data_IF_370472242280
#
_entry.id   IF_370472242280
#
_cell.length_a   1.000
_cell.length_b   1.000
_cell.length_c   1.000
_cell.angle_alpha   90.00
_cell.angle_beta   90.00
_cell.angle_gamma   90.00
#
_symmetry.space_group_name_H-M   'P 1'
#
loop_
_entity.id
_entity.type
_entity.pdbx_description
1 polymer ?
#
# COMPACT_ATOMS: atom_id res chain seq x y z
N UNK A 1 0.12 29.11 -11.08
CA UNK A 1 -1.55 29.07 -10.51
C UNK A 1 -1.66 29.61 -9.41
N UNK A 2 -2.65 30.42 -9.34
CA UNK A 2 -3.05 31.48 -8.21
C UNK A 2 -3.70 30.95 -7.23
N UNK A 3 -4.73 30.08 -6.97
CA UNK A 3 -5.23 30.13 -5.75
C UNK A 3 -4.78 29.73 -4.14
N UNK A 4 -5.64 30.41 -3.81
CA UNK A 4 -4.83 30.79 -2.64
C UNK A 4 -6.21 30.41 -1.36
N UNK A 5 -5.75 29.74 0.14
CA UNK A 5 -7.07 29.06 0.27
C UNK A 5 -7.68 27.76 0.48
N UNK A 6 -8.69 27.30 1.31
CA UNK A 6 -9.24 26.05 1.13
C UNK A 6 -9.70 26.14 -0.76
N UNK A 7 -10.06 24.87 -1.14
CA UNK A 7 -11.02 24.43 -2.09
C UNK A 7 -11.95 24.52 -1.70
N UNK A 8 -13.24 25.09 -2.80
CA UNK A 8 -14.37 25.69 -2.70
C UNK A 8 -15.24 24.14 -2.64
N UNK A 9 -14.70 23.36 -3.96
CA UNK A 9 -15.89 22.39 -4.29
C UNK A 9 -14.80 20.71 -3.47
N UNK A 10 -15.34 20.21 -2.68
CA UNK A 10 -14.98 19.12 -2.10
C UNK A 10 -15.13 18.15 -2.52
N UNK A 11 -15.88 18.00 -4.24
CA UNK A 11 -15.37 16.94 -4.94
C UNK A 11 -13.89 16.42 -5.51
N UNK A 12 -12.97 17.89 -6.01
CA UNK A 12 -12.08 18.62 -5.96
C UNK A 12 -10.64 17.64 -4.96
N UNK A 13 -11.42 17.99 -3.91
CA UNK A 13 -10.08 17.35 -2.90
C UNK A 13 -10.54 15.84 -2.74
N UNK A 14 -11.66 15.36 -2.79
CA UNK A 14 -11.60 13.80 -3.09
C UNK A 14 -10.32 13.45 -3.97
N UNK A 15 -10.78 13.92 -5.52
CA UNK A 15 -10.34 13.35 -6.56
C UNK A 15 -8.96 13.30 -6.03
N UNK A 16 -8.13 14.62 -5.82
CA UNK A 16 -6.56 14.85 -5.65
C UNK A 16 -6.27 13.75 -4.22
N UNK A 17 -7.10 13.57 -3.60
CA UNK A 17 -6.94 12.29 -2.49
C UNK A 17 -7.04 11.02 -2.92
N UNK A 18 -7.76 10.79 -4.45
CA UNK A 18 -7.74 9.42 -4.94
C UNK A 18 -6.22 9.61 -5.76
N UNK A 19 -6.07 10.40 -6.71
CA UNK A 19 -4.94 10.72 -7.33
C UNK A 19 -3.77 10.31 -6.26
N UNK A 20 -3.64 11.11 -5.24
CA UNK A 20 -2.51 10.72 -4.25
C UNK A 20 -2.29 9.13 -3.74
N UNK A 21 -3.33 8.96 -3.40
CA UNK A 21 -3.23 7.04 -2.86
C UNK A 21 -3.12 6.14 -3.70
N UNK A 22 -3.03 6.15 -5.25
CA UNK A 22 -3.03 5.90 -6.28
C UNK A 22 -1.52 5.91 -6.89
N UNK A 23 -1.18 6.98 -6.82
CA UNK A 23 0.37 7.02 -6.46
C UNK A 23 1.25 6.52 -5.43
N UNK A 24 1.02 6.96 -3.96
CA UNK A 24 1.37 5.83 -3.15
C UNK A 24 1.15 4.15 -3.17
N UNK A 25 0.20 4.22 -3.26
CA UNK A 25 -0.26 2.48 -3.65
C UNK A 25 1.21 2.09 -4.90
N UNK A 26 1.14 2.48 -5.69
CA UNK A 26 1.77 1.96 -6.95
C UNK A 26 3.57 1.85 -6.37
N UNK A 27 3.76 3.30 -5.29
CA UNK A 27 5.43 2.92 -4.99
C UNK A 27 5.38 2.01 -3.47
N UNK A 28 4.05 2.23 -2.96
CA UNK A 28 4.10 0.73 -1.58
C UNK A 28 4.31 -0.63 -2.59
N UNK A 29 3.24 -0.64 -3.87
CA UNK A 29 4.14 -2.12 -4.20
C UNK A 29 5.05 -2.40 -4.95
N UNK A 30 6.01 -1.21 -5.08
CA UNK A 30 7.13 -1.31 -5.32
C UNK A 30 8.35 -1.45 -4.06
N UNK A 31 8.05 -1.84 -2.63
CA UNK A 31 8.55 -1.35 -1.95
C UNK A 31 9.33 0.21 -1.41
N UNK A 32 8.57 0.86 -1.97
CA UNK A 32 9.05 2.20 -1.75
C UNK A 32 7.71 2.83 -0.65
N UNK A 33 8.69 3.54 0.30
CA UNK A 33 7.83 4.44 1.23
C UNK A 33 8.76 6.10 0.92
N UNK A 34 7.11 7.01 0.63
CA UNK A 34 7.82 8.03 0.17
C UNK A 34 7.90 9.12 1.58
N UNK A 35 7.76 9.24 2.24
CA UNK A 35 8.08 9.56 3.94
C UNK A 35 8.29 11.20 3.88
N UNK A 36 8.00 12.00 2.93
CA UNK A 36 7.87 13.38 3.26
C UNK A 36 7.19 13.74 2.05
N UNK A 37 5.72 13.32 1.75
CA UNK A 37 4.73 13.62 1.36
C UNK A 37 3.79 15.44 1.71
N UNK A 38 3.84 16.35 1.07
CA UNK A 38 3.52 17.90 1.27
C UNK A 38 3.56 18.60 0.13
N UNK A 39 2.40 19.36 0.51
CA UNK A 39 1.83 20.34 -0.35
C UNK A 39 3.10 20.86 -1.59
N UNK A 40 4.14 20.97 -0.99
CA UNK A 40 5.53 21.45 -1.51
C UNK A 40 6.13 20.54 -2.71
N UNK A 41 5.92 19.56 -2.38
CA UNK A 41 5.94 17.74 -3.18
C UNK A 41 4.99 17.35 -4.16
N UNK A 42 4.29 18.29 -4.02
CA UNK A 42 3.06 18.09 -5.05
C UNK A 42 2.17 19.21 -6.17
N UNK A 43 3.26 18.58 -7.52
CA UNK A 43 2.86 19.94 -8.41
C UNK A 43 1.52 19.50 -9.13
N UNK A 44 0.27 20.13 -9.30
CA UNK A 44 -0.87 20.11 -10.00
C UNK A 44 -0.69 20.50 -11.44
N UNK A 45 -0.61 19.67 -12.15
CA UNK A 45 -1.03 19.82 -13.89
C UNK A 45 -2.00 19.42 -14.14
N UNK A 46 -2.52 19.76 -15.37
CA UNK A 46 -3.28 20.02 -16.33
C UNK A 46 -3.37 18.70 -17.45
N UNK A 47 -4.10 17.47 -17.23
CA UNK A 47 -4.19 16.67 -18.31
C UNK A 47 -5.47 16.70 -18.31
N UNK A 48 -5.69 16.57 -19.84
CA UNK A 48 -7.10 16.79 -20.44
C UNK A 48 -8.34 16.92 -19.55
N UNK A 49 -8.08 18.73 -19.03
CA UNK A 49 -8.61 19.32 -18.20
C UNK A 49 -8.98 19.23 -16.96
N UNK A 50 -8.71 18.02 -16.78
CA UNK A 50 -8.85 17.78 -15.06
C UNK A 50 -7.55 18.33 -14.29
N UNK A 51 -7.11 18.66 -13.02
CA UNK A 51 -6.51 18.72 -12.24
C UNK A 51 -5.70 17.59 -11.26
N UNK A 52 -4.49 17.40 -11.82
CA UNK A 52 -3.79 16.31 -11.74
C UNK A 52 -2.19 15.94 -11.32
N UNK A 53 -2.32 15.81 -10.06
CA UNK A 53 -1.29 15.83 -8.61
C UNK A 53 -0.38 15.30 -9.28
N UNK A 54 1.30 15.56 -9.25
CA UNK A 54 1.86 14.84 -9.62
C UNK A 54 3.09 15.08 -8.90
N UNK A 55 4.12 13.87 -8.25
CA UNK A 55 4.96 13.94 -7.11
C UNK A 55 6.18 14.39 -7.73
N UNK A 56 6.82 15.10 -7.05
CA UNK A 56 8.04 15.84 -7.24
C UNK A 56 8.85 15.33 -6.08
N UNK A 57 10.54 15.64 -6.15
CA UNK A 57 11.58 15.20 -5.23
C UNK A 57 11.88 13.40 -4.56
N UNK A 58 12.17 13.00 -4.74
CA UNK A 58 12.30 11.58 -4.26
C UNK A 58 13.31 11.62 -3.26
N UNK A 59 14.24 12.13 -2.86
CA UNK A 59 15.24 12.18 -2.16
C UNK A 59 14.90 11.76 -0.32
N UNK A 60 13.58 11.79 -0.30
CA UNK A 60 13.48 11.20 1.41
C UNK A 60 12.69 9.75 1.03
N UNK A 61 12.91 9.08 -0.23
CA UNK A 61 12.08 7.80 -0.69
C UNK A 61 13.01 6.71 -0.02
N UNK A 62 12.36 5.73 0.61
CA UNK A 62 13.36 4.26 0.64
C UNK A 62 13.31 3.55 -0.41
N UNK A 63 14.15 2.71 -0.39
CA UNK A 63 14.37 1.29 -1.97
C UNK A 63 14.69 1.90 -3.04
N UNK A 64 14.55 3.28 -3.38
CA UNK A 64 15.03 4.13 -4.94
C UNK A 64 16.90 3.65 -4.72
N UNK A 65 17.59 3.49 -4.24
CA UNK A 65 19.19 3.35 -4.11
C UNK A 65 19.32 2.75 -3.18
N UNK A 66 19.80 1.55 -3.34
CA UNK A 66 20.65 0.47 -2.34
C UNK A 66 21.97 1.21 -1.83
N UNK A 67 22.58 2.03 -2.31
CA UNK A 67 24.00 2.45 -2.29
C UNK A 67 24.28 3.78 -1.75
N UNK A 68 23.13 4.50 -2.19
CA UNK A 68 22.58 5.92 -1.60
C UNK A 68 22.76 5.97 0.56
N UNK A 69 23.86 6.16 0.93
CA UNK A 69 23.87 6.34 2.43
C UNK A 69 22.48 7.40 2.82
N UNK A 70 21.68 6.17 3.33
CA UNK A 70 20.31 6.99 4.52
C UNK A 70 21.05 8.34 4.96
N UNK A 71 20.00 9.14 3.85
CA UNK A 71 20.79 10.61 3.81
C UNK A 71 20.30 10.91 5.43
N UNK A 72 21.95 11.30 6.02
CA UNK A 72 21.94 12.01 7.10
C UNK A 72 21.46 13.71 6.78
N UNK A 73 20.09 13.68 7.66
CA UNK A 73 19.45 15.28 7.72
C UNK A 73 18.51 15.27 6.58
N UNK A 74 17.17 15.31 7.47
CA UNK A 74 15.91 16.32 7.87
C UNK A 74 14.88 15.81 8.42
N UNK A 75 15.19 15.74 9.60
CA UNK A 75 14.40 15.97 10.99
C UNK A 75 13.77 17.23 11.05
N UNK A 76 13.50 17.80 10.10
CA UNK A 76 12.55 18.84 9.86
C UNK A 76 10.79 18.57 10.06
N UNK A 77 10.54 18.78 11.11
CA UNK A 77 9.31 18.56 11.86
C UNK A 77 8.08 19.21 11.37
N UNK A 78 8.10 18.83 10.50
CA UNK A 78 6.34 19.71 9.45
C UNK A 78 5.21 19.14 10.10
N UNK A 79 4.16 19.57 9.82
CA UNK A 79 2.57 19.17 9.91
C UNK A 79 2.32 18.09 9.24
N UNK A 80 3.03 17.85 8.16
CA UNK A 80 2.20 16.47 7.51
C UNK A 80 3.21 15.78 8.09
N UNK A 81 4.23 15.48 8.42
CA UNK A 81 4.86 14.40 9.11
C UNK A 81 4.37 14.00 10.25
N UNK A 82 3.85 12.67 10.35
CA UNK A 82 3.90 11.63 11.42
C UNK A 82 4.87 11.71 12.45
N UNK A 83 3.90 11.68 13.91
CA UNK A 83 5.41 12.07 15.45
C UNK A 83 6.47 10.54 14.81
N UNK A 84 5.71 9.80 14.83
CA UNK A 84 6.98 8.49 14.73
C UNK A 84 7.62 8.55 13.59
N UNK A 85 7.47 9.46 12.50
CA UNK A 85 8.32 9.72 11.60
C UNK A 85 9.73 10.53 12.03
N UNK A 86 9.83 11.47 13.10
CA UNK A 86 10.04 12.48 13.52
C UNK A 86 10.67 12.63 14.63
N UNK A 87 10.48 11.35 15.19
CA UNK A 87 11.06 10.81 16.38
C UNK A 87 11.89 9.29 16.38
N UNK A 88 11.95 8.89 14.77
CA UNK A 88 12.49 7.48 14.86
C UNK A 88 14.08 7.95 14.32
N UNK A 89 14.85 7.74 15.96
CA UNK A 89 16.30 8.18 16.02
C UNK A 89 16.68 6.46 15.35
N UNK A 90 17.32 6.14 14.21
CA UNK A 90 18.06 5.28 13.14
C UNK A 90 17.91 4.27 13.45
N UNK A 91 16.75 3.74 14.25
CA UNK A 91 16.76 2.26 14.58
C UNK A 91 15.24 1.55 15.03
N UNK A 92 14.77 0.40 13.74
CA UNK A 92 13.57 0.11 14.14
C UNK A 92 12.75 0.46 13.76
N UNK A 93 11.62 0.46 12.91
CA UNK A 93 9.87 0.07 12.73
C UNK A 93 9.30 0.92 13.22
N UNK A 94 9.36 1.99 12.46
CA UNK A 94 8.02 2.86 12.72
C UNK A 94 7.50 3.66 11.27
N UNK A 95 8.08 3.33 10.49
CA UNK A 95 7.61 4.19 9.22
C UNK A 95 7.01 3.13 8.37
N UNK A 96 5.95 3.57 7.59
CA UNK A 96 5.68 2.18 6.54
C UNK A 96 4.37 2.94 5.91
N UNK A 97 3.77 2.39 5.00
CA UNK A 97 2.31 2.45 4.39
C UNK A 97 1.50 3.54 4.76
N UNK A 98 1.47 3.71 5.98
CA UNK A 98 0.07 4.25 7.18
C UNK A 98 1.04 5.33 7.31
N UNK A 99 2.34 5.68 6.93
CA UNK A 99 3.10 7.16 7.58
C UNK A 99 2.81 8.23 5.93
N UNK A 100 2.74 7.46 5.07
CA UNK A 100 1.87 8.14 3.76
C UNK A 100 0.77 8.65 3.41
N UNK A 101 -0.22 7.91 4.20
CA UNK A 101 -1.46 7.53 4.96
C UNK A 101 -1.99 9.07 5.23
N UNK A 102 -0.87 8.87 6.60
CA UNK A 102 -1.31 10.23 7.08
C UNK A 102 -0.91 11.21 6.76
N UNK A 103 0.03 11.38 5.60
CA UNK A 103 0.66 12.69 5.10
C UNK A 103 -0.59 13.25 4.17
N UNK A 104 -0.80 12.01 3.12
CA UNK A 104 -2.48 12.50 2.37
C UNK A 104 -3.48 12.90 2.87
N UNK A 105 -3.39 12.11 3.87
CA UNK A 105 -4.56 12.91 4.99
C UNK A 105 -4.68 14.42 5.70
N UNK A 106 -3.12 14.91 5.75
CA UNK A 106 -2.89 16.16 6.47
C UNK A 106 -3.05 17.15 4.89
N UNK A 107 -2.71 16.33 3.76
CA UNK A 107 -3.05 17.58 2.49
C UNK A 107 -4.51 17.67 2.49
N UNK A 108 -5.35 16.74 2.76
CA UNK A 108 -6.68 16.63 2.30
C UNK A 108 -7.19 17.57 3.21
N UNK A 109 -6.86 17.72 4.85
CA UNK A 109 -7.26 19.21 5.72
C UNK A 109 -6.79 20.09 5.69
N UNK A 110 -5.23 20.28 4.76
CA UNK A 110 -5.28 21.57 4.69
C UNK A 110 -5.69 22.22 3.15
N UNK A 111 -6.38 21.49 2.36
CA UNK A 111 -7.17 21.55 1.29
C UNK A 111 -8.79 21.70 1.12
N UNK A 112 -9.34 21.46 2.62
CA UNK A 112 -10.14 21.57 3.50
C UNK A 112 -10.25 22.98 3.82
N UNK A 113 -9.20 23.11 4.73
CA UNK A 113 -9.67 24.31 6.18
C UNK A 113 -8.71 25.13 5.36
N UNK A 114 -7.59 25.63 4.63
CA UNK A 114 -6.67 26.53 3.94
C UNK A 114 -5.57 25.86 5.01
N UNK A 115 -5.34 25.74 6.08
CA UNK A 115 -4.35 25.58 6.92
C UNK A 115 -4.41 24.29 7.68
N UNK A 116 -3.39 23.70 8.46
CA UNK A 116 -2.42 22.35 9.26
C UNK A 116 -3.05 22.47 10.47
N UNK A 117 -3.97 21.78 11.74
CA UNK A 117 -4.04 21.99 12.56
C UNK A 117 -2.80 21.58 13.12
N UNK A 118 -2.21 21.29 14.28
CA UNK A 118 -0.64 20.68 14.79
C UNK A 118 -1.34 19.39 15.31
N UNK A 119 -2.64 19.65 15.51
CA UNK A 119 -3.43 18.52 16.50
C UNK A 119 -3.64 17.11 15.35
N UNK A 120 -3.39 16.33 15.91
CA UNK A 120 -3.72 14.38 14.57
C UNK A 120 -4.88 13.79 15.63
N UNK A 121 -5.29 13.76 14.11
CA UNK A 121 -6.96 13.11 14.28
C UNK A 121 -7.79 13.58 14.54
N UNK A 122 -8.28 14.76 13.66
CA UNK A 122 -8.72 15.95 13.87
C UNK A 122 -10.08 16.18 13.01
N UNK A 123 -11.48 16.37 13.63
CA UNK A 123 -12.36 16.49 12.51
C UNK A 123 -12.10 17.64 11.81
N UNK A 124 -11.99 17.88 10.22
CA UNK A 124 -11.79 19.03 9.34
C UNK A 124 -12.97 20.31 9.73
N UNK A 125 -14.44 19.64 10.18
CA UNK A 125 -15.37 20.36 10.33
C UNK A 125 -15.48 21.45 11.74
N UNK A 126 -14.61 21.22 12.21
CA UNK A 126 -14.18 21.62 13.97
C UNK A 126 -13.20 22.99 13.61
N UNK A 127 -13.16 22.79 11.96
CA UNK A 127 -11.81 24.14 11.69
C UNK A 127 -12.30 24.86 10.31
N UNK A 128 -13.81 24.58 10.80
CA UNK A 128 -14.72 25.75 9.31
C UNK A 128 -14.78 25.24 7.85
N UNK A 129 -14.39 23.72 8.00
CA UNK A 129 -14.38 23.39 6.69
C UNK A 129 -16.02 22.85 6.26
N UNK A 130 -16.62 22.97 4.99
CA UNK A 130 -17.67 22.84 5.18
C UNK A 130 -17.76 21.07 3.87
N UNK A 131 -17.99 20.09 4.35
CA UNK A 131 -17.53 18.54 4.04
C UNK A 131 -18.45 17.59 4.55
N UNK A 132 -18.67 16.49 3.48
CA UNK A 132 -19.55 15.63 3.99
C UNK A 132 -19.02 14.83 4.53
N UNK A 133 -19.43 13.75 5.67
CA UNK A 133 -19.28 13.24 6.75
C UNK A 133 -18.30 12.17 6.23
N UNK A 134 -18.44 11.62 5.59
CA UNK A 134 -17.39 10.38 5.02
C UNK A 134 -16.11 11.09 4.85
N UNK A 135 -15.91 12.36 4.19
CA UNK A 135 -14.72 13.15 4.06
C UNK A 135 -13.93 13.48 5.10
N UNK A 136 -14.61 14.09 5.91
CA UNK A 136 -14.35 14.75 7.44
C UNK A 136 -13.96 13.31 8.05
N UNK A 137 -14.27 12.01 8.16
CA UNK A 137 -14.15 11.11 9.18
C UNK A 137 -12.82 10.19 8.40
N UNK A 138 -12.46 10.26 7.20
CA UNK A 138 -11.70 9.96 6.21
C UNK A 138 -10.18 10.75 6.49
N UNK A 139 -10.20 12.02 7.14
CA UNK A 139 -9.26 12.50 7.31
C UNK A 139 -8.99 11.96 9.06
N UNK A 140 -10.08 12.11 9.69
CA UNK A 140 -9.65 12.07 10.67
C UNK A 140 -9.30 10.89 11.17
N UNK A 141 -9.74 9.69 10.28
CA UNK A 141 -8.94 8.43 10.60
C UNK A 141 -7.92 7.84 9.83
N UNK A 142 -7.23 9.14 8.95
CA UNK A 142 -6.32 8.91 7.83
C UNK A 142 -5.14 9.60 9.42
N UNK A 143 -5.39 10.72 9.83
CA UNK A 143 -4.62 11.73 10.47
C UNK A 143 -4.16 11.07 12.24
N UNK A 144 -4.72 10.10 12.45
CA UNK A 144 -4.62 9.67 14.42
C UNK A 144 -3.28 9.16 14.77
N UNK A 145 -2.37 9.69 15.69
CA UNK A 145 -1.75 9.73 16.04
C UNK A 145 -0.97 8.02 16.62
N UNK A 146 -1.68 7.45 16.91
CA UNK A 146 -1.70 5.92 16.90
C UNK A 146 -1.66 4.85 15.58
N UNK A 147 -0.73 4.45 14.52
CA UNK A 147 -0.25 4.62 13.22
C UNK A 147 -1.43 2.96 12.94
N UNK A 148 -1.20 2.09 14.08
CA UNK A 148 -2.76 1.08 14.34
C UNK A 148 -4.05 1.67 13.38
N UNK A 149 -4.13 2.40 14.27
CA UNK A 149 -5.83 3.43 13.96
C UNK A 149 -5.70 3.54 12.32
N UNK A 150 -4.92 4.14 11.91
CA UNK A 150 -5.27 4.22 10.55
C UNK A 150 -5.73 3.84 9.41
N UNK A 151 -5.57 4.12 8.09
CA UNK A 151 -5.69 3.01 6.76
C UNK A 151 -4.50 2.50 6.57
N UNK A 152 -4.51 0.81 7.04
CA UNK A 152 -3.38 0.74 6.50
C UNK A 152 -2.35 0.77 6.12
N UNK A 153 -2.60 1.43 4.41
CA UNK A 153 -1.91 1.52 2.98
C UNK A 153 -3.00 2.37 2.38
N UNK A 154 -2.22 2.72 1.47
CA UNK A 154 -2.59 4.13 0.47
C UNK A 154 -4.23 3.56 -0.34
N UNK A 155 -3.84 2.06 -0.81
CA UNK A 155 -4.64 1.52 -1.43
C UNK A 155 -6.07 1.22 -0.76
N UNK A 156 -6.51 0.91 0.26
CA UNK A 156 -6.99 0.97 1.72
C UNK A 156 -7.88 2.77 1.43
N UNK A 157 -7.58 2.96 1.43
CA UNK A 157 -7.71 4.88 1.62
C UNK A 157 -8.37 4.98 0.44
N UNK A 158 -7.72 4.73 -0.52
CA UNK A 158 -8.33 5.06 -2.14
C UNK A 158 -9.44 4.30 -2.24
N UNK A 159 -10.00 2.72 -2.11
CA UNK A 159 -11.22 2.36 -1.92
C UNK A 159 -12.53 3.31 -0.85
N UNK A 160 -12.07 3.84 0.17
CA UNK A 160 -12.85 4.43 0.73
C UNK A 160 -13.20 5.90 0.50
N UNK A 161 -12.34 6.40 -0.47
CA UNK A 161 -12.71 7.90 -1.25
C UNK A 161 -13.13 7.49 -2.29
N UNK A 162 -12.84 6.13 -2.96
CA UNK A 162 -13.93 5.71 -4.19
C UNK A 162 -15.79 5.73 -3.64
N UNK A 163 -15.74 4.85 -2.54
CA UNK A 163 -17.03 4.52 -2.20
C UNK A 163 -17.79 5.56 -1.51
N UNK A 164 -17.02 6.35 -0.83
CA UNK A 164 -17.55 7.68 -0.28
C UNK A 164 -17.74 6.95 1.21
N UNK A 165 -17.45 5.98 1.79
CA UNK A 165 -17.35 5.08 2.81
C UNK A 165 -16.36 4.98 3.66
N UNK A 166 -15.55 5.90 4.78
CA UNK A 166 -14.91 5.55 6.09
C UNK A 166 -15.01 4.28 6.65
N UNK A 167 -15.97 3.53 6.50
CA UNK A 167 -16.53 2.71 7.20
C UNK A 167 -16.26 0.60 6.92
N UNK A 168 -15.93 0.98 5.58
CA UNK A 168 -15.70 -0.60 4.94
C UNK A 168 -14.98 -0.56 3.78
N UNK A 169 -13.72 -0.42 4.11
CA UNK A 169 -12.91 -1.20 3.15
C UNK A 169 -12.66 -2.62 3.19
N UNK A 170 -12.75 -3.11 2.21
CA UNK A 170 -13.14 -4.64 2.24
C UNK A 170 -11.96 -5.22 3.22
N UNK A 171 -11.84 -6.50 3.42
CA UNK A 171 -11.25 -7.15 4.52
C UNK A 171 -11.55 -8.67 3.88
N UNK A 172 -10.55 -9.39 4.54
CA UNK A 172 -10.53 -10.88 4.18
C UNK A 172 -9.23 -11.06 5.07
N UNK A 173 -9.42 -12.54 5.48
CA UNK A 173 -8.64 -13.17 6.28
C UNK A 173 -7.29 -13.86 5.66
N UNK A 174 -6.14 -14.15 6.33
CA UNK A 174 -5.13 -15.03 5.87
C UNK A 174 -4.74 -15.97 6.98
N UNK A 175 -5.24 -17.33 6.38
CA UNK A 175 -4.15 -17.89 8.16
C UNK A 175 -3.07 -18.95 7.42
N UNK A 176 -2.06 -18.53 8.19
CA UNK A 176 -0.61 -19.10 7.87
C UNK A 176 -0.70 -20.37 8.34
N UNK A 177 -0.75 -21.97 7.29
CA UNK A 177 -0.87 -23.16 8.47
C UNK A 177 -0.62 -23.59 8.96
N UNK A 178 1.22 -23.38 8.58
CA UNK A 178 2.02 -24.30 9.33
C UNK A 178 1.89 -23.60 10.91
N UNK A 179 2.10 -21.96 10.46
CA UNK A 179 2.53 -21.10 12.03
C UNK A 179 0.99 -21.28 12.72
N UNK A 180 -0.46 -21.71 12.38
CA UNK A 180 -1.85 -21.42 13.11
C UNK A 180 -1.86 -20.03 13.46
N UNK A 181 -1.34 -18.74 12.68
CA UNK A 181 -1.05 -17.43 12.83
C UNK A 181 -2.67 -17.06 11.80
N UNK A 182 -3.70 -16.08 12.00
CA UNK A 182 -4.62 -15.63 11.51
C UNK A 182 -3.82 -14.06 11.28
N UNK A 183 -4.35 -13.57 10.05
CA UNK A 183 -3.96 -12.24 9.62
C UNK A 183 -5.35 -11.73 9.13
N UNK A 184 -5.55 -10.17 9.61
CA UNK A 184 -7.02 -9.44 8.43
C UNK A 184 -5.64 -8.98 7.38
N UNK A 185 -6.36 -9.13 6.67
CA UNK A 185 -5.83 -8.40 4.98
C UNK A 185 -6.59 -7.44 4.42
N UNK A 186 -6.26 -6.39 3.76
CA UNK A 186 -6.86 -5.10 3.53
C UNK A 186 -6.60 -5.18 1.45
N UNK A 187 -7.04 -4.31 0.56
CA UNK A 187 -6.45 -4.70 -0.70
C UNK A 187 -5.46 -3.24 -0.68
N UNK A 188 -4.12 -3.94 -1.35
CA UNK A 188 -2.77 -3.34 -1.16
C UNK A 188 -1.79 -3.81 0.08
N UNK A 189 -2.61 -4.96 0.61
CA UNK A 189 -1.87 -5.97 1.42
C UNK A 189 -0.81 -6.92 0.61
N UNK A 190 0.69 -6.90 1.25
CA UNK A 190 1.79 -7.52 0.56
C UNK A 190 2.03 -8.99 1.66
N UNK A 191 2.60 -10.02 0.78
CA UNK A 191 2.94 -10.78 1.60
C UNK A 191 4.75 -11.24 1.46
N UNK A 192 5.29 -11.35 2.08
CA UNK A 192 7.12 -11.63 1.87
C UNK A 192 7.79 -11.94 2.45
N UNK A 193 9.11 -12.15 2.59
CA UNK A 193 10.27 -12.37 3.83
C UNK A 193 10.57 -11.13 4.19
N UNK A 194 11.05 -11.12 5.43
CA UNK A 194 12.13 -10.16 6.04
C UNK A 194 13.36 -9.81 5.03
N UNK A 195 13.22 -8.21 5.03
CA UNK A 195 14.53 -7.93 4.32
C UNK A 195 15.27 -6.88 5.31
N UNK A 196 16.61 -7.06 5.75
CA UNK A 196 16.93 -5.77 6.50
C UNK A 196 17.20 -4.50 6.12
N UNK A 197 17.27 -4.29 4.73
CA UNK A 197 17.66 -2.73 4.19
C UNK A 197 15.93 -2.25 3.58
N UNK A 198 15.11 -3.05 3.70
CA UNK A 198 13.84 -2.78 2.99
C UNK A 198 12.66 -2.13 4.08
N UNK A 199 11.55 -1.67 3.49
CA UNK A 199 10.01 -1.77 4.30
C UNK A 199 9.51 -2.77 4.40
N UNK A 200 9.19 -3.55 5.75
CA UNK A 200 8.43 -4.90 5.84
C UNK A 200 7.40 -5.21 4.72
N UNK A 201 6.85 -5.82 4.10
CA UNK A 201 5.50 -6.55 4.01
C UNK A 201 4.32 -6.74 4.82
N UNK A 202 3.49 -6.54 4.47
CA UNK A 202 2.09 -6.14 5.54
C UNK A 202 2.54 -7.49 6.17
N UNK A 203 2.50 -8.64 5.52
CA UNK A 203 2.87 -9.77 6.73
C UNK A 203 4.31 -10.38 6.05
N UNK A 204 4.71 -10.51 7.03
CA UNK A 204 6.31 -10.86 6.83
C UNK A 204 6.45 -12.23 7.30
N UNK A 205 6.92 -13.23 6.66
CA UNK A 205 7.41 -14.64 6.96
C UNK A 205 8.84 -15.02 7.10
N UNK A 206 8.92 -15.34 8.11
CA UNK A 206 10.24 -15.98 8.25
C UNK A 206 10.74 -16.85 7.08
N UNK A 207 11.89 -16.80 6.54
CA UNK A 207 12.31 -17.56 5.47
C UNK A 207 13.73 -17.73 5.40
N UNK A 208 14.41 -18.92 6.56
CA UNK A 208 15.87 -18.91 5.84
C UNK A 208 16.75 -18.95 5.13
N UNK A 209 16.02 -19.94 4.02
CA UNK A 209 16.68 -20.34 3.20
C UNK A 209 16.41 -19.42 2.06
N UNK A 210 15.96 -18.38 1.87
CA UNK A 210 15.28 -16.96 1.23
C UNK A 210 15.02 -17.60 -0.34
N UNK A 211 14.20 -18.19 -0.28
CA UNK A 211 13.70 -18.51 -1.92
C UNK A 211 12.15 -18.00 -1.57
N UNK A 212 11.25 -17.35 -0.66
CA UNK A 212 10.32 -16.29 -0.82
C UNK A 212 10.97 -15.18 -1.10
N UNK A 213 10.76 -14.38 -1.99
CA UNK A 213 10.86 -12.74 -2.70
C UNK A 213 10.35 -11.67 -1.01
N UNK A 214 11.34 -10.95 -1.38
CA UNK A 214 10.61 -9.74 -0.07
C UNK A 214 9.44 -8.64 -0.14
N UNK A 215 8.74 -9.01 -1.16
CA UNK A 215 7.38 -9.42 -2.24
C UNK A 215 7.27 -10.10 -3.12
N UNK A 216 6.36 -11.31 -2.14
CA UNK A 216 5.91 -12.27 -3.10
C UNK A 216 4.81 -12.30 -3.84
N UNK A 217 3.95 -11.78 -2.95
CA UNK A 217 2.29 -11.54 -3.48
C UNK A 217 2.00 -10.47 -2.76
N UNK A 218 0.57 -9.42 -3.41
CA UNK A 218 -0.09 -8.51 -3.24
C UNK A 218 -1.49 -8.61 -3.05
N UNK A 219 -2.61 -9.00 -2.54
CA UNK A 219 -3.69 -9.20 -2.45
C UNK A 219 -4.46 -7.66 -2.62
N UNK A 220 -5.34 -7.78 -3.65
CA UNK A 220 -6.44 -6.76 -4.69
C UNK A 220 -7.72 -7.38 -4.56
N UNK A 221 -8.75 -6.04 -4.66
CA UNK A 221 -9.91 -6.57 -5.34
C UNK A 221 -10.16 -5.78 -6.34
N UNK A 222 -11.00 -6.30 -7.38
CA UNK A 222 -11.57 -5.86 -8.89
C UNK A 222 -12.72 -4.73 -8.80
N UNK A 223 -13.14 -4.39 -9.46
CA UNK A 223 -14.58 -3.55 -9.73
C UNK A 223 -15.64 -4.11 -9.06
N UNK A 224 -15.70 -4.72 -9.15
CA UNK A 224 -17.00 -5.96 -8.84
C UNK A 224 -16.49 -6.00 -7.49
N UNK A 225 -15.72 -6.14 -6.31
CA UNK A 225 -15.33 -6.10 -5.25
C UNK A 225 -14.57 -7.83 -4.97
N UNK A 226 -14.51 -7.96 -5.90
CA UNK A 226 -13.63 -10.23 -5.71
C UNK A 226 -12.25 -9.85 -5.51
N UNK A 227 -12.05 -10.80 -4.77
CA UNK A 227 -10.30 -10.94 -4.45
C UNK A 227 -9.40 -11.20 -5.27
N UNK A 228 -8.53 -11.09 -5.71
CA UNK A 228 -7.29 -11.50 -6.04
C UNK A 228 -6.14 -11.89 -5.90
N UNK A 229 -4.83 -12.23 -6.25
CA UNK A 229 -3.76 -12.14 -5.89
C UNK A 229 -2.95 -11.95 -7.14
N UNK A 230 -1.99 -11.19 -7.10
CA UNK A 230 -1.02 -10.61 -8.01
C UNK A 230 0.63 -11.03 -7.46
N UNK A 231 0.72 -12.37 -8.49
CA UNK A 231 2.40 -12.75 -8.00
C UNK A 231 3.54 -11.44 -8.42
N UNK A 232 4.52 -11.38 -7.52
CA UNK A 232 5.73 -10.28 -7.65
C UNK A 232 7.13 -11.39 -7.70
N UNK A 233 6.59 -12.24 -7.77
CA UNK A 233 7.87 -13.22 -7.12
C UNK A 233 8.94 -13.55 -8.02
N UNK A 234 10.17 -14.04 -8.03
CA UNK A 234 10.85 -14.51 -8.89
C UNK A 234 11.40 -15.98 -9.38
N UNK A 235 9.96 -16.82 -8.28
CA UNK A 235 10.10 -18.23 -8.60
C UNK A 235 8.27 -18.74 -8.95
N UNK A 236 7.76 -18.26 -8.80
CA UNK A 236 6.09 -17.70 -8.91
C UNK A 236 5.61 -18.60 -7.61
N UNK A 237 4.14 -18.18 -7.67
CA UNK A 237 3.14 -18.13 -6.58
C UNK A 237 2.42 -19.60 -6.79
N UNK A 238 2.11 -20.29 -6.00
CA UNK A 238 0.67 -21.63 -6.41
C UNK A 238 -0.11 -21.38 -5.39
N UNK A 239 -1.64 -21.00 -6.49
CA UNK A 239 -2.98 -21.39 -5.75
C UNK A 239 -3.64 -22.73 -6.06
N UNK A 240 -4.28 -23.36 -4.57
CA UNK A 240 -5.04 -24.52 -4.80
C UNK A 240 -6.19 -24.13 -4.89
N UNK A 241 -7.55 -24.57 -5.68
CA UNK A 241 -8.90 -24.08 -5.91
C UNK A 241 -9.40 -25.91 -6.17
N UNK A 242 -9.86 -26.31 -5.12
CA UNK A 242 -10.27 -27.77 -5.50
C UNK A 242 -9.22 -28.82 -5.25
N UNK A 243 -9.08 -29.39 -6.51
CA UNK A 243 -7.68 -30.49 -6.10
C UNK A 243 -6.76 -30.06 -6.93
N UNK A 244 -6.86 -28.78 -7.64
CA UNK A 244 -5.53 -28.27 -8.55
C UNK A 244 -4.54 -27.53 -8.04
N UNK A 245 -3.39 -27.73 -8.39
CA UNK A 245 -2.20 -26.30 -8.16
C UNK A 245 -2.63 -25.53 -9.40
N UNK A 246 -2.70 -24.51 -8.84
CA UNK A 246 -1.93 -22.97 -10.48
C UNK A 246 -0.71 -22.54 -9.99
N UNK A 247 -0.16 -22.62 -10.65
CA UNK A 247 1.04 -21.60 -11.11
C UNK A 247 1.01 -20.19 -10.98
N UNK A 248 1.07 -19.11 -10.79
CA UNK A 248 0.87 -17.80 -10.81
C UNK A 248 2.26 -17.19 -10.66
N UNK A 249 2.73 -16.36 -11.74
CA UNK A 249 3.92 -16.31 -12.69
C UNK A 249 3.79 -13.91 -13.02
N UNK A 250 4.87 -13.28 -11.60
CA UNK A 250 4.87 -12.56 -12.61
C UNK A 250 5.71 -12.70 -13.89
N UNK A 251 5.99 -11.30 -14.42
CA UNK A 251 6.87 -11.16 -15.71
C UNK A 251 8.26 -11.01 -15.64
N UNK A 252 8.67 -10.58 -14.84
CA UNK A 252 10.09 -10.25 -14.22
C UNK A 252 10.44 -11.29 -13.69
N UNK A 253 9.67 -12.53 -12.75
CA UNK A 253 9.99 -13.86 -12.31
C UNK A 253 10.10 -14.52 -13.76
N UNK A 254 9.56 -14.47 -14.48
CA UNK A 254 8.92 -14.94 -16.41
C UNK A 254 10.72 -14.87 -16.88
N UNK A 255 11.18 -13.74 -16.85
CA UNK A 255 12.22 -13.04 -17.57
C UNK A 255 13.49 -14.09 -17.01
N UNK A 256 13.46 -13.74 -15.41
CA UNK A 256 14.58 -14.54 -14.43
C UNK A 256 14.82 -15.81 -14.99
N UNK A 257 13.63 -16.59 -15.26
CA UNK A 257 13.45 -18.05 -15.04
C UNK A 257 14.26 -18.33 -16.49
N UNK A 258 14.02 -17.58 -17.66
CA UNK A 258 14.53 -17.48 -18.96
C UNK A 258 15.81 -17.17 -18.95
N UNK A 259 16.12 -16.63 -18.34
CA UNK A 259 17.49 -16.17 -18.14
C UNK A 259 18.44 -16.87 -17.41
N UNK A 260 17.49 -17.46 -16.30
CA UNK A 260 18.55 -18.69 -15.90
C UNK A 260 18.28 -20.41 -16.30
N UNK A 261 17.68 -20.22 -18.04
CA UNK A 261 17.43 -21.60 -18.37
C UNK A 261 16.36 -22.47 -17.81
N UNK A 262 15.68 -22.03 -16.78
CA UNK A 262 14.43 -22.79 -15.88
C UNK A 262 13.52 -22.22 -17.39
N UNK A 263 12.22 -23.66 -17.05
CA UNK A 263 11.23 -23.02 -17.82
C UNK A 263 10.32 -22.10 -17.10
N UNK A 264 9.02 -21.39 -17.67
CA UNK A 264 8.78 -20.39 -16.77
C UNK A 264 7.12 -21.11 -16.76
N UNK A 265 6.61 -22.17 -17.43
CA UNK A 265 5.62 -22.45 -17.88
C UNK A 265 5.28 -23.27 -16.54
N UNK A 266 3.91 -23.40 -16.70
CA UNK A 266 3.08 -24.63 -15.95
C UNK A 266 3.45 -25.70 -15.89
N UNK A 267 2.35 -26.92 -15.05
CA UNK A 267 2.74 -28.47 -15.84
C UNK A 267 2.01 -28.99 -17.02
N UNK A 268 1.40 -28.38 -17.81
CA UNK A 268 1.21 -28.08 -19.01
C UNK A 268 1.78 -27.55 -20.21
N UNK A 269 2.73 -26.67 -19.88
CA UNK A 269 3.85 -26.76 -20.83
C UNK A 269 2.62 -24.83 -21.50
N UNK A 270 1.75 -24.55 -20.33
CA UNK A 270 1.03 -22.94 -20.57
C UNK A 270 1.61 -22.04 -19.77
N UNK A 271 1.96 -20.98 -20.41
CA UNK A 271 2.58 -19.58 -19.79
C UNK A 271 1.80 -19.30 -18.40
N UNK A 272 1.89 -19.40 -17.45
CA UNK A 272 1.09 -18.90 -16.09
C UNK A 272 0.44 -17.66 -16.32
N UNK A 273 -0.70 -17.25 -15.51
CA UNK A 273 -1.16 -15.63 -15.76
C UNK A 273 -0.49 -15.11 -14.57
N UNK A 274 -0.40 -14.29 -14.68
CA UNK A 274 0.40 -13.02 -13.51
C UNK A 274 -0.54 -12.68 -12.51
N UNK A 275 -1.63 -12.98 -12.17
CA UNK A 275 -2.86 -12.85 -11.03
C UNK A 275 -3.49 -13.61 -11.36
N UNK A 276 -4.52 -14.14 -10.04
CA UNK A 276 -5.70 -15.14 -9.79
C UNK A 276 -6.58 -14.98 -8.80
N UNK A 277 -7.62 -14.93 -9.68
CA UNK A 277 -9.15 -14.60 -8.71
C UNK A 277 -9.14 -16.00 -7.27
N UNK A 278 -9.34 -14.80 -6.14
CA UNK A 278 -9.46 -15.75 -5.49
C UNK A 278 -11.26 -16.05 -4.38
N UNK A 279 -10.91 -17.46 -4.24
CA UNK A 279 -12.49 -17.67 -3.63
C UNK A 279 -11.88 -18.12 -1.81
N UNK A 280 -13.27 -18.14 -1.32
CA UNK A 280 -12.90 -18.95 0.09
C UNK A 280 -12.26 -20.29 0.24
N UNK A 281 -11.34 -20.39 1.17
CA UNK A 281 -10.91 -21.76 1.50
C UNK A 281 -9.67 -21.89 0.61
N UNK A 282 -9.45 -21.25 -0.49
CA UNK A 282 -8.16 -21.39 -1.76
C UNK A 282 -6.95 -21.37 -0.52
N UNK A 283 -5.83 -22.09 -1.00
CA UNK A 283 -4.52 -21.98 -0.44
C UNK A 283 -3.61 -21.36 -1.18
N UNK A 284 -2.93 -20.87 -0.58
CA UNK A 284 -2.06 -20.06 -1.41
C UNK A 284 -0.42 -20.44 -0.90
N UNK A 285 0.18 -21.48 -1.98
CA UNK A 285 1.73 -21.64 -1.31
C UNK A 285 2.51 -20.37 -2.34
N UNK A 286 3.19 -20.11 -1.06
CA UNK A 286 3.92 -18.77 -1.46
C UNK A 286 5.57 -19.20 -2.57
N UNK A 287 5.69 -20.05 -2.49
CA UNK A 287 6.73 -21.42 -3.19
C UNK A 287 6.15 -22.78 -3.29
N UNK A 288 6.39 -23.11 -4.04
CA UNK A 288 6.74 -24.67 -4.36
C UNK A 288 5.37 -25.02 -2.81
N UNK A 289 4.05 -26.10 -3.47
CA UNK A 289 3.65 -26.55 -1.86
C UNK A 289 4.57 -27.29 -1.02
N UNK A 290 5.52 -28.49 -1.48
CA UNK A 290 6.39 -28.86 -0.78
C UNK A 290 7.47 -28.18 0.43
N UNK A 291 7.30 -26.72 0.34
CA UNK A 291 8.10 -25.71 1.04
C UNK A 291 7.84 -25.91 1.94
N UNK A 292 6.53 -25.83 2.24
CA UNK A 292 5.65 -25.04 3.68
C UNK A 292 5.12 -23.93 4.45
N UNK A 293 5.28 -23.02 3.17
CA UNK A 293 4.83 -21.76 3.28
C UNK A 293 3.66 -21.33 2.82
N UNK A 294 2.34 -21.97 3.30
CA UNK A 294 1.20 -21.77 2.88
C UNK A 294 0.16 -21.00 3.63
N UNK A 295 -0.68 -19.94 3.23
CA UNK A 295 -1.94 -19.54 3.68
C UNK A 295 -3.29 -20.17 3.22
N UNK A 296 -4.04 -19.85 4.04
CA UNK A 296 -5.62 -20.35 3.80
C UNK A 296 -5.94 -19.03 3.16
N UNK A 297 -6.75 -18.75 2.21
CA UNK A 297 -7.94 -17.18 2.29
C UNK A 297 -9.07 -17.41 2.70
N UNK A 298 -9.51 -16.39 3.28
CA UNK A 298 -10.52 -16.88 3.46
C UNK A 298 -11.82 -15.06 3.48
N UNK A 299 -12.70 -15.06 2.60
CA UNK A 299 -13.12 -14.23 2.15
C UNK A 299 -14.49 -13.60 3.33
N UNK A 300 -14.91 -12.42 3.46
CA UNK A 300 -15.70 -12.17 4.14
C UNK A 300 -17.34 -11.60 4.15
#
# INVERSE_FOLDING_TARGET
IHRTGPLEETEEVREVGIALCDAMSFLHETEIVYRDLKPDNVMVTNRGGEATPVLIDFNTATGFDPTAERGEETTIVGPYKPREVAEADRTDVRQGPWSDVYSVGKILLYLLTGTVPRRDGVDPRDFGADCEPYLAETVEKATRTDYERRYRNATAMKRVLEARDPSSPPMATLRHVQADTEYTIYPGDTVGRRFPDGPPSSITVEDEEGYVSTVQVRFDIDDEGEWFLRDRSLNGTYVKTGENWQRVLCRAGRERLRECGEDPTDRHDHEPPTEYGLMDGDLVALVHPGYGVTFEFGAE
#
